data_IF_511131366196
#
_entry.id   IF_511131366196
#
_cell.length_a   1.000
_cell.length_b   1.000
_cell.length_c   1.000
_cell.angle_alpha   90.00
_cell.angle_beta   90.00
_cell.angle_gamma   90.00
#
_symmetry.space_group_name_H-M   'P 1'
#
loop_
_entity.id
_entity.type
_entity.pdbx_description
1 polymer ?
#
# COMPACT_ATOMS: atom_id res chain seq x y z
N UNK A 1 33.39 78.67 -11.31
CA UNK A 1 34.54 77.89 -11.69
C UNK A 1 34.72 76.84 -10.25
N UNK A 2 34.56 75.67 -10.11
CA UNK A 2 34.75 74.97 -9.05
C UNK A 2 33.98 73.32 -9.07
N UNK A 3 34.47 72.46 -9.18
CA UNK A 3 34.32 70.90 -9.67
C UNK A 3 35.37 70.22 -9.86
N UNK A 4 36.43 70.68 -9.61
CA UNK A 4 37.38 69.80 -10.01
C UNK A 4 38.46 68.88 -9.37
N UNK A 5 37.34 68.80 -8.01
CA UNK A 5 38.08 67.53 -7.07
C UNK A 5 37.49 66.43 -6.39
N UNK A 6 36.57 65.68 -7.64
CA UNK A 6 36.44 64.27 -7.02
C UNK A 6 36.44 63.27 -7.86
N UNK A 7 37.46 63.51 -9.20
CA UNK A 7 37.84 62.79 -9.66
C UNK A 7 39.23 61.91 -9.72
N UNK A 8 39.39 61.88 -8.61
CA UNK A 8 40.70 61.25 -7.07
C UNK A 8 40.50 59.82 -6.54
N UNK A 9 39.23 59.39 -6.30
CA UNK A 9 39.26 58.91 -4.79
C UNK A 9 38.09 57.79 -5.39
N UNK A 10 38.26 56.74 -6.72
CA UNK A 10 37.92 55.52 -6.87
C UNK A 10 38.64 54.73 -7.41
N UNK A 11 40.06 55.23 -7.76
CA UNK A 11 41.05 54.20 -8.39
C UNK A 11 41.81 52.94 -8.22
N UNK A 12 41.02 52.54 -7.07
CA UNK A 12 41.89 51.87 -5.68
C UNK A 12 40.92 50.71 -5.35
N UNK A 13 40.80 49.83 -6.42
CA UNK A 13 39.66 48.31 -5.43
C UNK A 13 40.17 47.75 -6.03
N UNK A 14 41.14 46.60 -5.66
CA UNK A 14 42.40 45.73 -6.00
C UNK A 14 41.45 44.78 -6.73
N UNK A 15 42.30 44.39 -7.69
CA UNK A 15 41.92 43.30 -8.88
C UNK A 15 42.30 41.63 -7.88
N UNK A 16 40.72 41.18 -8.02
CA UNK A 16 40.80 40.25 -7.34
C UNK A 16 40.49 38.47 -8.36
N UNK A 17 41.47 38.14 -8.79
CA UNK A 17 41.54 36.99 -9.72
C UNK A 17 40.85 35.88 -9.54
N UNK A 18 39.33 35.68 -9.24
CA UNK A 18 38.37 34.41 -9.03
C UNK A 18 37.13 34.50 -10.36
N UNK A 19 37.25 33.29 -10.38
CA UNK A 19 35.95 33.47 -11.79
C UNK A 19 35.96 33.90 -13.02
N UNK A 20 36.28 33.61 -13.79
CA UNK A 20 35.49 33.51 -15.33
C UNK A 20 34.05 33.18 -15.27
N UNK A 21 33.55 34.43 -14.98
CA UNK A 21 31.95 34.12 -15.04
C UNK A 21 31.38 33.88 -16.37
N UNK A 22 31.24 32.51 -17.00
CA UNK A 22 30.36 32.59 -17.93
C UNK A 22 29.11 33.13 -18.09
N UNK A 23 29.09 33.97 -19.08
CA UNK A 23 27.58 34.96 -19.00
C UNK A 23 27.27 33.58 -20.20
N UNK A 24 25.56 33.49 -19.64
CA UNK A 24 25.10 32.71 -20.72
C UNK A 24 24.03 33.41 -21.31
N UNK A 25 24.06 33.12 -22.77
CA UNK A 25 23.84 34.00 -23.96
C UNK A 25 22.76 34.44 -23.95
N UNK A 26 21.88 34.31 -22.63
CA UNK A 26 20.49 34.24 -22.79
C UNK A 26 20.25 35.41 -23.48
N UNK A 27 20.42 36.33 -23.52
CA UNK A 27 20.43 37.87 -24.40
C UNK A 27 20.79 38.10 -25.28
N UNK A 28 20.84 36.92 -26.04
CA UNK A 28 21.19 37.24 -27.86
C UNK A 28 20.05 36.10 -28.47
N UNK A 29 19.06 35.69 -27.82
CA UNK A 29 18.13 35.11 -28.52
C UNK A 29 16.99 36.10 -29.16
N UNK A 30 17.08 35.96 -30.77
CA UNK A 30 15.91 36.51 -31.06
C UNK A 30 14.73 37.53 -30.68
N UNK A 31 14.47 38.51 -31.12
CA UNK A 31 13.35 39.34 -30.47
C UNK A 31 11.98 38.73 -30.32
N UNK A 32 11.78 37.77 -31.25
CA UNK A 32 10.10 37.02 -31.60
C UNK A 32 10.23 36.66 -30.79
N UNK A 33 10.87 35.60 -29.79
CA UNK A 33 10.67 34.52 -28.36
C UNK A 33 11.08 35.10 -27.42
N UNK A 34 9.88 36.39 -26.87
CA UNK A 34 9.43 36.97 -25.89
C UNK A 34 8.17 36.39 -25.75
N UNK A 35 8.23 35.94 -24.36
CA UNK A 35 7.14 36.06 -23.45
C UNK A 35 6.62 37.00 -22.69
N UNK A 36 6.09 37.99 -23.86
CA UNK A 36 5.39 39.26 -22.94
C UNK A 36 4.79 38.76 -21.98
N UNK A 37 5.29 39.21 -20.82
CA UNK A 37 4.46 39.32 -19.23
C UNK A 37 3.32 40.12 -19.38
N UNK A 38 2.93 40.25 -20.58
CA UNK A 38 1.65 41.19 -20.62
C UNK A 38 0.57 40.21 -21.15
N UNK A 39 -0.83 40.41 -20.31
CA UNK A 39 -1.85 39.73 -21.44
C UNK A 39 -2.28 40.10 -22.49
N UNK A 40 -2.06 39.25 -23.57
CA UNK A 40 -2.31 39.82 -25.11
C UNK A 40 -4.04 39.84 -24.86
N UNK A 41 -4.65 40.93 -25.32
CA UNK A 41 -5.76 41.62 -25.33
C UNK A 41 -6.21 41.15 -27.27
N UNK A 42 -6.09 39.97 -27.80
CA UNK A 42 -6.94 39.82 -28.73
C UNK A 42 -7.85 40.77 -28.98
N UNK A 43 -7.96 41.74 -29.70
CA UNK A 43 -8.99 43.08 -30.21
C UNK A 43 -10.21 42.08 -30.32
N UNK A 44 -11.09 42.64 -29.68
CA UNK A 44 -12.48 42.62 -29.99
C UNK A 44 -13.21 41.17 -29.22
N UNK A 45 -12.36 40.35 -28.63
CA UNK A 45 -13.20 39.37 -27.80
C UNK A 45 -12.91 38.86 -26.50
N UNK A 46 -13.37 38.92 -25.59
CA UNK A 46 -13.21 38.70 -24.40
C UNK A 46 -12.53 36.60 -24.55
N UNK A 47 -11.41 36.77 -24.77
CA UNK A 47 -11.18 35.38 -24.25
C UNK A 47 -10.92 35.06 -22.79
N UNK A 48 -11.78 34.65 -22.08
CA UNK A 48 -11.58 33.93 -21.10
C UNK A 48 -10.19 33.15 -20.81
N UNK A 49 -9.40 33.47 -19.32
CA UNK A 49 -8.54 33.40 -18.76
C UNK A 49 -8.32 31.67 -19.19
N UNK A 50 -7.20 30.83 -18.88
CA UNK A 50 -7.21 29.43 -18.67
C UNK A 50 -7.71 28.76 -17.59
N UNK A 51 -7.31 29.93 -16.32
CA UNK A 51 -7.94 29.19 -15.11
C UNK A 51 -9.38 29.22 -14.98
N UNK A 52 -10.10 30.29 -15.90
CA UNK A 52 -11.24 30.59 -16.06
C UNK A 52 -12.22 29.46 -17.28
N UNK A 53 -11.33 28.66 -17.78
CA UNK A 53 -12.06 27.62 -18.51
C UNK A 53 -11.45 26.31 -17.86
N UNK A 54 -10.55 26.69 -17.11
CA UNK A 54 -10.39 25.32 -15.94
C UNK A 54 -11.29 24.94 -14.78
N UNK A 55 -11.88 26.29 -13.93
CA UNK A 55 -12.76 26.32 -13.52
C UNK A 55 -14.11 26.25 -13.92
N UNK A 56 -14.62 26.49 -15.15
CA UNK A 56 -16.00 26.10 -15.63
C UNK A 56 -15.80 24.57 -15.51
N UNK A 57 -14.83 24.22 -16.59
CA UNK A 57 -14.88 22.47 -16.49
C UNK A 57 -14.39 21.96 -15.49
N UNK A 58 -14.06 22.73 -14.15
CA UNK A 58 -13.85 21.80 -12.82
C UNK A 58 -14.90 20.92 -11.89
N UNK A 59 -16.12 21.58 -12.40
CA UNK A 59 -17.72 21.55 -12.28
C UNK A 59 -18.42 19.64 -12.95
N UNK A 60 -17.43 19.60 -14.11
CA UNK A 60 -17.66 18.72 -15.05
C UNK A 60 -16.72 18.00 -15.19
N UNK A 61 -16.36 16.88 -14.16
CA UNK A 61 -15.58 15.63 -13.85
C UNK A 61 -15.23 15.46 -15.38
N UNK A 62 -13.75 15.91 -15.96
CA UNK A 62 -13.30 15.64 -17.02
C UNK A 62 -12.61 14.34 -17.96
N UNK A 63 -12.93 13.66 -16.59
CA UNK A 63 -12.84 12.13 -16.91
C UNK A 63 -14.30 11.62 -16.21
N UNK A 64 -15.38 11.83 -16.93
CA UNK A 64 -16.34 10.49 -16.73
C UNK A 64 -15.76 9.40 -16.33
N UNK A 65 -15.98 8.58 -15.09
CA UNK A 65 -15.35 7.03 -14.77
C UNK A 65 -15.70 6.30 -15.88
N UNK A 66 -14.91 5.29 -16.19
CA UNK A 66 -14.68 4.38 -17.29
C UNK A 66 -16.66 3.44 -16.82
N UNK A 67 -17.28 3.64 -18.11
CA UNK A 67 -18.97 3.05 -18.07
C UNK A 67 -18.63 1.56 -17.39
N UNK A 68 -18.78 1.52 -16.54
CA UNK A 68 -18.73 0.18 -15.75
C UNK A 68 -19.95 -0.51 -16.90
N UNK A 69 -19.26 -1.66 -17.60
CA UNK A 69 -20.35 -2.66 -18.51
C UNK A 69 -21.34 -3.49 -17.45
N UNK A 70 -22.24 -3.06 -17.59
CA UNK A 70 -23.29 -4.28 -16.90
C UNK A 70 -23.59 -5.82 -17.69
N UNK A 71 -22.54 -6.25 -17.47
CA UNK A 71 -22.46 -7.70 -18.84
C UNK A 71 -23.40 -8.47 -18.32
N UNK A 72 -24.20 -8.81 -19.12
CA UNK A 72 -25.72 -9.65 -18.76
C UNK A 72 -25.21 -11.23 -18.45
N UNK A 73 -24.89 -11.63 -17.38
CA UNK A 73 -23.70 -12.41 -17.14
C UNK A 73 -24.80 -14.06 -17.58
N UNK A 74 -26.53 -14.17 -17.66
CA UNK A 74 -26.92 -15.00 -18.41
C UNK A 74 -26.87 -15.24 -19.78
N UNK A 75 -26.65 -14.52 -20.94
CA UNK A 75 -25.55 -14.23 -22.35
C UNK A 75 -24.47 -15.35 -22.05
N UNK A 76 -23.73 -15.37 -21.24
CA UNK A 76 -22.52 -16.36 -21.29
C UNK A 76 -22.58 -17.72 -20.52
N UNK A 77 -23.30 -18.81 -20.84
CA UNK A 77 -22.99 -19.92 -20.23
C UNK A 77 -21.79 -19.99 -20.30
N UNK A 78 -20.88 -20.53 -21.42
CA UNK A 78 -19.16 -21.01 -21.21
C UNK A 78 -18.74 -20.54 -20.12
N UNK A 79 -19.16 -18.94 -19.45
CA UNK A 79 -18.58 -18.67 -18.15
C UNK A 79 -18.95 -18.94 -16.98
N UNK A 80 -20.10 -19.04 -16.99
CA UNK A 80 -20.78 -20.05 -16.16
C UNK A 80 -20.37 -21.62 -15.61
N UNK A 81 -20.02 -22.25 -16.53
CA UNK A 81 -19.94 -23.54 -16.73
C UNK A 81 -18.11 -23.27 -16.45
N UNK A 82 -17.55 -22.66 -16.76
CA UNK A 82 -15.89 -22.44 -16.35
C UNK A 82 -15.84 -22.30 -14.95
N UNK A 83 -16.67 -21.01 -14.38
CA UNK A 83 -16.56 -20.81 -13.07
C UNK A 83 -17.43 -22.07 -12.46
N UNK A 84 -18.05 -22.88 -12.69
CA UNK A 84 -18.43 -24.22 -12.05
C UNK A 84 -17.72 -25.18 -12.13
N UNK A 85 -16.66 -25.84 -13.16
CA UNK A 85 -15.66 -26.29 -13.62
C UNK A 85 -14.58 -25.76 -12.36
N UNK A 86 -14.29 -24.74 -12.26
CA UNK A 86 -13.30 -24.32 -11.33
C UNK A 86 -13.96 -24.55 -9.71
N UNK A 87 -15.16 -24.08 -9.53
CA UNK A 87 -15.29 -24.51 -8.15
C UNK A 87 -15.69 -26.50 -8.09
N UNK A 88 -15.69 -27.33 -8.73
CA UNK A 88 -15.49 -28.68 -8.60
C UNK A 88 -14.59 -29.00 -9.24
N UNK A 89 -13.42 -28.38 -9.47
CA UNK A 89 -11.83 -28.75 -9.16
C UNK A 89 -11.64 -28.51 -8.05
N UNK A 90 -11.91 -27.50 -7.32
CA UNK A 90 -11.89 -26.62 -5.93
C UNK A 90 -12.41 -27.51 -5.14
N UNK A 91 -13.28 -28.89 -5.41
CA UNK A 91 -14.33 -29.20 -4.73
C UNK A 91 -13.25 -30.72 -4.58
N UNK A 92 -12.91 -31.16 -5.48
CA UNK A 92 -11.93 -31.89 -5.48
C UNK A 92 -10.92 -32.25 -4.18
N UNK A 93 -10.94 -33.01 -2.93
CA UNK A 93 -10.58 -32.69 -1.75
C UNK A 93 -8.80 -33.01 -2.57
N UNK A 94 -7.88 -31.93 -2.70
CA UNK A 94 -6.24 -32.48 -2.81
C UNK A 94 -6.51 -32.99 -1.16
N UNK A 95 -5.67 -34.11 -1.55
CA UNK A 95 -5.63 -35.61 -0.31
C UNK A 95 -4.77 -34.72 1.11
N UNK A 96 -4.28 -33.27 0.67
CA UNK A 96 -3.14 -32.54 1.30
C UNK A 96 -3.95 -31.96 2.42
N UNK A 97 -5.24 -31.03 2.27
CA UNK A 97 -5.38 -30.05 2.79
C UNK A 97 -7.17 -30.58 3.19
N UNK A 98 -7.23 -30.38 4.40
CA UNK A 98 -8.80 -30.52 4.96
C UNK A 98 -9.31 -29.19 4.96
N UNK A 99 -8.94 -28.21 5.19
CA UNK A 99 -9.81 -27.09 4.66
C UNK A 99 -9.32 -26.07 3.35
N UNK A 100 -10.15 -25.83 2.99
CA UNK A 100 -10.25 -24.60 1.83
C UNK A 100 -9.56 -23.38 2.29
N UNK A 101 -8.90 -23.03 1.45
CA UNK A 101 -8.08 -21.40 1.22
C UNK A 101 -9.29 -20.71 1.22
N UNK A 102 -9.96 -19.79 2.35
CA UNK A 102 -10.45 -18.83 1.99
C UNK A 102 -9.60 -17.35 2.26
N UNK A 103 -10.32 -16.05 1.19
CA UNK A 103 -9.47 -14.54 0.92
C UNK A 103 -9.08 -14.24 1.86
N UNK A 104 -7.83 -13.49 2.42
CA UNK A 104 -7.99 -12.78 3.76
C UNK A 104 -8.31 -11.99 4.07
N UNK A 105 -9.30 -11.83 5.57
CA UNK A 105 -10.27 -10.67 5.51
C UNK A 105 -10.09 -9.33 5.38
N UNK A 106 -8.26 -8.82 4.91
CA UNK A 106 -8.09 -7.89 5.37
C UNK A 106 -7.02 -7.19 3.41
N UNK A 107 -7.67 -6.04 3.52
CA UNK A 107 -6.77 -5.29 2.42
C UNK A 107 -5.92 -4.43 2.69
N UNK A 108 -5.37 -4.38 2.21
CA UNK A 108 -3.87 -3.01 2.38
C UNK A 108 -4.76 -1.88 3.15
N UNK A 109 -6.25 -1.92 2.33
CA UNK A 109 -6.73 -0.34 3.12
C UNK A 109 -7.34 -0.37 3.92
N UNK A 110 -7.86 -1.71 4.58
CA UNK A 110 -7.87 -1.61 6.25
C UNK A 110 -7.20 -1.92 6.93
N UNK A 111 -5.55 -2.08 6.89
CA UNK A 111 -4.77 -1.78 7.77
C UNK A 111 -4.08 -0.64 8.10
N UNK A 112 -4.83 -0.33 9.06
CA UNK A 112 -3.95 1.00 9.59
C UNK A 112 -2.50 1.11 10.78
N UNK A 113 -1.31 1.68 9.71
CA UNK A 113 -0.61 1.71 9.70
C UNK A 113 -0.83 2.14 11.40
N UNK A 114 0.20 1.93 12.65
CA UNK A 114 -0.02 2.23 13.99
C UNK A 114 0.94 3.54 13.76
N UNK A 115 0.47 4.75 13.21
CA UNK A 115 0.89 5.90 13.56
C UNK A 115 0.47 6.73 14.40
N UNK A 116 1.60 6.51 15.62
CA UNK A 116 1.47 7.41 16.96
C UNK A 116 1.54 8.55 16.56
N UNK A 117 0.11 9.41 15.82
CA UNK A 117 0.35 10.81 16.05
C UNK A 117 0.67 11.82 17.16
N UNK A 118 0.89 11.08 17.90
CA UNK A 118 1.47 11.74 19.25
C UNK A 118 2.54 12.30 19.26
N UNK A 119 3.69 11.20 18.47
CA UNK A 119 5.38 11.47 18.78
C UNK A 119 5.61 11.95 17.15
N UNK A 120 5.70 12.98 16.56
CA UNK A 120 6.33 13.33 16.13
C UNK A 120 7.54 13.63 16.54
N UNK A 121 8.33 12.90 16.54
CA UNK A 121 10.09 12.44 16.79
C UNK A 121 10.38 13.23 16.63
N UNK A 122 11.51 14.48 16.78
CA UNK A 122 12.35 15.06 16.10
C UNK A 122 13.75 14.29 15.75
N UNK A 123 13.95 14.53 14.83
CA UNK A 123 15.19 13.91 13.86
C UNK A 123 15.91 13.15 14.54
N UNK A 124 16.76 13.75 15.36
CA UNK A 124 17.62 13.69 16.33
C UNK A 124 18.06 12.60 17.37
N UNK A 125 16.30 12.38 17.50
CA UNK A 125 15.76 11.48 18.76
C UNK A 125 14.75 10.34 18.21
N UNK A 126 15.51 10.29 17.05
CA UNK A 126 14.66 8.90 16.56
C UNK A 126 15.10 7.74 17.29
N UNK A 127 14.47 6.63 17.64
CA UNK A 127 14.82 5.46 18.08
C UNK A 127 14.49 4.49 17.02
N UNK A 128 15.15 3.04 16.45
CA UNK A 128 15.02 2.24 15.78
C UNK A 128 13.57 1.39 16.49
N UNK A 129 13.44 1.44 17.51
CA UNK A 129 11.59 0.98 18.03
C UNK A 129 10.77 1.88 17.44
N UNK A 130 10.93 3.53 16.98
CA UNK A 130 9.96 3.86 16.55
C UNK A 130 9.56 3.97 15.02
N UNK A 131 10.07 2.97 14.40
CA UNK A 131 10.25 2.68 13.12
C UNK A 131 9.42 1.49 12.66
N UNK A 132 9.23 0.59 13.94
CA UNK A 132 8.57 -0.56 13.53
C UNK A 132 6.80 -0.43 13.25
N UNK A 133 6.14 -0.91 12.31
CA UNK A 133 5.14 -0.12 12.24
C UNK A 133 4.62 0.82 11.78
N UNK A 134 5.69 2.07 11.27
CA UNK A 134 5.16 2.94 11.04
C UNK A 134 5.16 3.15 9.58
N UNK A 135 5.38 1.89 8.95
CA UNK A 135 5.30 1.83 6.99
C UNK A 135 3.68 1.12 6.93
N UNK A 136 2.96 1.44 5.70
CA UNK A 136 1.62 0.92 6.25
C UNK A 136 2.03 -0.75 5.12
N UNK A 137 1.94 -1.64 5.28
CA UNK A 137 2.00 -2.44 4.51
C UNK A 137 1.49 -2.77 2.78
N UNK A 138 1.91 -2.77 1.96
CA UNK A 138 1.36 -3.37 0.47
C UNK A 138 0.87 -4.37 0.42
N UNK A 139 0.15 -4.48 -0.86
CA UNK A 139 -0.87 -5.81 -0.80
C UNK A 139 -0.14 -6.67 -1.02
N UNK A 140 0.92 -7.06 -1.64
CA UNK A 140 1.75 -8.02 -1.88
C UNK A 140 2.36 -8.51 -0.99
N UNK A 141 2.32 -7.89 -0.43
CA UNK A 141 3.01 -8.09 1.67
C UNK A 141 1.57 -8.95 2.21
N UNK A 142 0.32 -8.44 2.16
CA UNK A 142 -0.47 -9.56 2.93
C UNK A 142 -0.55 -10.75 1.95
N UNK A 143 -1.01 -11.91 2.82
CA UNK A 143 -1.18 -13.17 2.30
C UNK A 143 -2.72 -12.55 1.23
N UNK A 144 -2.49 -13.64 0.30
CA UNK A 144 -3.70 -13.64 -0.90
C UNK A 144 -5.19 -14.45 0.26
N UNK A 145 -5.14 -15.41 0.53
CA UNK A 145 -5.67 -16.51 1.14
C UNK A 145 -4.85 -16.99 2.13
N UNK A 146 -5.74 -17.26 3.48
CA UNK A 146 -5.36 -17.97 4.39
C UNK A 146 -5.98 -19.43 5.00
N UNK A 147 -5.41 -20.25 5.57
CA UNK A 147 -6.29 -21.52 5.72
C UNK A 147 -6.62 -21.63 7.29
N UNK A 148 -7.93 -21.34 7.40
CA UNK A 148 -8.35 -21.12 8.87
C UNK A 148 -8.83 -22.68 9.37
N UNK A 149 -7.74 -22.39 10.83
CA UNK A 149 -7.58 -23.68 11.38
C UNK A 149 -8.87 -23.53 12.12
N UNK A 150 -9.64 -24.94 12.26
CA UNK A 150 -11.19 -24.89 13.10
C UNK A 150 -10.26 -25.94 14.13
N UNK A 151 -10.16 -25.25 15.84
CA UNK A 151 -9.81 -25.78 16.86
C UNK A 151 -11.14 -26.18 18.03
N UNK A 152 -12.03 -26.35 17.23
CA UNK A 152 -13.30 -26.62 17.53
C UNK A 152 -12.99 -28.19 18.32
N UNK A 153 -12.34 -29.00 17.49
CA UNK A 153 -12.20 -30.24 18.52
C UNK A 153 -11.64 -29.89 19.85
N UNK A 154 -10.33 -29.64 19.68
CA UNK A 154 -9.40 -29.45 20.67
C UNK A 154 -10.10 -28.55 22.01
N UNK A 155 -11.05 -27.39 21.46
CA UNK A 155 -11.45 -26.65 22.46
C UNK A 155 -12.37 -27.53 23.60
N UNK A 156 -12.60 -28.72 22.74
CA UNK A 156 -13.82 -28.90 23.59
C UNK A 156 -12.69 -30.38 24.83
N UNK A 157 -11.92 -30.45 24.54
CA UNK A 157 -11.30 -30.87 25.87
C UNK A 157 -10.70 -30.00 27.04
N UNK A 158 -11.80 -30.33 27.85
CA UNK A 158 -12.23 -29.49 29.53
C UNK A 158 -10.83 -29.14 30.12
N UNK A 159 -9.74 -30.50 30.29
CA UNK A 159 -8.35 -30.71 30.93
C UNK A 159 -7.22 -30.67 30.30
N UNK A 160 -6.09 -29.86 30.45
CA UNK A 160 -4.56 -29.80 29.55
C UNK A 160 -3.95 -30.70 30.30
N UNK A 161 -4.34 -31.27 31.69
CA UNK A 161 -3.91 -32.61 32.10
C UNK A 161 -4.23 -33.67 32.85
N UNK A 162 -5.40 -34.40 31.91
CA UNK A 162 -6.31 -35.02 32.62
C UNK A 162 -5.43 -36.12 33.40
N UNK A 163 -6.15 -35.85 35.02
CA UNK A 163 -5.87 -36.74 36.26
C UNK A 163 -6.34 -38.49 36.23
N UNK A 164 -5.26 -39.38 35.95
CA UNK A 164 -5.97 -40.80 36.10
C UNK A 164 -6.64 -41.10 37.69
N UNK A 165 -7.88 -40.94 37.41
CA UNK A 165 -8.57 -41.26 39.05
C UNK A 165 -9.22 -42.79 38.76
N UNK A 166 -8.89 -43.51 37.75
CA UNK A 166 -9.52 -44.62 37.88
C UNK A 166 -8.66 -46.10 38.92
N UNK A 167 -9.42 -47.19 39.42
CA UNK A 167 -9.09 -48.03 39.86
C UNK A 167 -8.36 -49.00 39.00
N UNK A 168 -7.01 -49.60 39.23
CA UNK A 168 -6.85 -50.92 38.27
C UNK A 168 -7.45 -52.04 38.50
N UNK A 169 -8.34 -52.42 38.03
CA UNK A 169 -9.49 -53.59 38.21
C UNK A 169 -8.76 -55.04 37.34
N UNK A 170 -7.90 -54.54 36.56
CA UNK A 170 -7.60 -55.74 35.45
C UNK A 170 -7.21 -57.06 36.37
N UNK A 171 -7.52 -58.13 36.03
CA UNK A 171 -6.89 -59.04 36.63
C UNK A 171 -5.63 -59.41 35.57
N UNK A 172 -5.03 -59.93 36.65
CA UNK A 172 -3.34 -60.38 36.22
C UNK A 172 -3.00 -61.40 35.83
N UNK A 173 -3.17 -61.75 34.37
CA UNK A 173 -2.86 -63.13 33.68
C UNK A 173 -1.47 -63.64 33.86
N UNK A 174 -1.85 -64.88 34.54
CA UNK A 174 -0.48 -65.55 34.20
C UNK A 174 0.10 -65.82 33.26
N UNK A 175 1.50 -65.69 33.24
CA UNK A 175 2.44 -65.89 31.93
C UNK A 175 2.05 -67.72 31.62
N UNK A 176 2.03 -68.25 32.46
CA UNK A 176 2.33 -69.88 32.16
C UNK A 176 0.86 -70.98 32.71
N UNK A 177 -0.26 -70.74 33.51
CA UNK A 177 -1.34 -71.34 33.35
C UNK A 177 -2.31 -70.39 32.54
N UNK A 178 -2.36 -70.36 31.66
CA UNK A 178 -3.63 -70.14 30.37
C UNK A 178 -4.68 -70.33 30.78
N UNK A 179 -4.77 -72.10 31.01
CA UNK A 179 -5.70 -72.92 31.51
C UNK A 179 -6.79 -72.19 32.54
N UNK A 180 -6.13 -71.59 33.79
CA UNK A 180 -6.60 -71.11 35.25
C UNK A 180 -7.40 -69.39 34.65
N UNK A 181 -6.61 -68.61 33.65
CA UNK A 181 -6.80 -67.30 33.53
C UNK A 181 -7.96 -67.79 32.33
N UNK A 182 -8.73 -68.95 31.97
CA UNK A 182 -9.93 -68.85 30.87
C UNK A 182 -11.45 -68.40 31.74
N UNK A 183 -11.40 -68.30 33.09
CA UNK A 183 -12.34 -68.42 33.54
C UNK A 183 -12.64 -66.95 34.41
N UNK A 184 -11.53 -65.80 34.14
CA UNK A 184 -12.16 -64.70 34.89
C UNK A 184 -11.84 -63.39 33.23
#
# INVERSE_FOLDING_TARGET
>A
MGSSEMAAENSRREANPVAARYITSYQEYFPFWRSLGNSHTVEGHNVPTVSQVLEKNSGSRLVQPPMKLKIDMRQFKILDDFRRATRERQAERILSAHTIPKKFPVTENDVSGHVDSRIKQHPLYATTSALVGKDRPMQHQLAERYFPMNNDFTNKFTDLRPRYCGLNTKPRPSRIHKDLDEFY
#
